data_IF_970751414676
#
_entry.id   IF_970751414676
#
_cell.length_a   1.000
_cell.length_b   1.000
_cell.length_c   1.000
_cell.angle_alpha   90.00
_cell.angle_beta   90.00
_cell.angle_gamma   90.00
#
_symmetry.space_group_name_H-M   'P 1'
#
loop_
_entity.id
_entity.type
_entity.pdbx_description
1 polymer ?
#
# COMPACT_ATOMS: atom_id res chain seq x y z
N UNK A 1 28.78 12.71 -2.77
CA UNK A 1 29.13 11.98 -2.79
C UNK A 1 28.88 10.68 -1.35
N UNK A 2 27.78 9.88 -1.31
CA UNK A 2 27.86 8.69 -0.30
C UNK A 2 27.37 7.82 -0.76
N UNK A 3 28.07 6.66 -0.76
CA UNK A 3 28.24 5.46 -1.53
C UNK A 3 27.23 4.90 -1.41
N UNK A 4 26.38 4.59 -2.27
CA UNK A 4 25.83 3.55 -3.02
C UNK A 4 26.12 2.18 -2.95
N UNK A 5 26.16 1.28 -1.71
CA UNK A 5 26.51 0.13 -1.42
C UNK A 5 25.36 -0.56 -2.62
N UNK A 6 26.33 -1.33 -3.21
CA UNK A 6 25.56 -2.25 -4.33
C UNK A 6 25.24 -3.19 -3.79
N UNK A 7 24.15 -3.60 -3.11
CA UNK A 7 23.93 -4.48 -2.73
C UNK A 7 23.98 -6.09 -3.72
N UNK A 8 24.56 -6.81 -3.48
CA UNK A 8 25.18 -8.16 -4.62
C UNK A 8 23.69 -8.78 -4.58
N UNK A 9 23.47 -8.96 -5.75
CA UNK A 9 22.04 -9.39 -6.00
C UNK A 9 22.53 -11.21 -5.94
N UNK A 10 21.50 -11.95 -4.83
CA UNK A 10 21.47 -12.93 -4.68
C UNK A 10 21.19 -13.79 -5.88
N UNK A 11 21.59 -14.90 -6.07
CA UNK A 11 21.14 -15.87 -7.09
C UNK A 11 19.48 -16.14 -7.21
N UNK A 12 19.18 -15.77 -8.27
CA UNK A 12 17.45 -15.75 -8.12
C UNK A 12 17.30 -17.52 -8.31
N UNK A 13 16.23 -17.66 -7.07
CA UNK A 13 15.87 -19.35 -6.68
C UNK A 13 14.92 -19.56 -8.37
N UNK A 14 15.82 -20.33 -8.86
CA UNK A 14 15.31 -20.90 -10.19
C UNK A 14 13.66 -22.16 -10.04
N UNK A 15 13.67 -22.40 -9.22
CA UNK A 15 12.69 -23.31 -8.69
C UNK A 15 11.55 -22.48 -8.36
N UNK A 16 11.68 -21.82 -7.83
CA UNK A 16 10.57 -20.80 -7.36
C UNK A 16 9.86 -19.86 -8.65
N UNK A 17 11.31 -19.34 -9.38
CA UNK A 17 11.18 -18.42 -10.68
C UNK A 17 11.77 -18.97 -11.89
N UNK A 18 11.23 -19.94 -12.50
CA UNK A 18 11.58 -20.75 -13.71
C UNK A 18 12.59 -19.59 -14.82
N UNK A 19 11.79 -18.53 -15.27
CA UNK A 19 12.01 -17.61 -15.65
C UNK A 19 13.02 -16.54 -15.72
N UNK A 20 13.88 -17.07 -14.51
CA UNK A 20 14.60 -15.58 -14.19
C UNK A 20 14.41 -14.85 -13.39
N UNK A 21 13.32 -14.12 -13.80
CA UNK A 21 12.85 -12.90 -13.42
C UNK A 21 12.03 -12.46 -12.16
N UNK A 22 11.78 -12.03 -11.30
CA UNK A 22 11.41 -12.02 -9.70
C UNK A 22 10.65 -10.41 -9.95
N UNK A 23 9.31 -10.48 -10.26
CA UNK A 23 8.54 -9.26 -10.34
C UNK A 23 8.90 -8.59 -8.96
N UNK A 24 8.78 -7.16 -9.07
CA UNK A 24 8.88 -5.90 -7.85
C UNK A 24 7.34 -5.57 -7.04
N UNK A 25 7.32 -6.06 -5.89
CA UNK A 25 6.31 -5.00 -5.31
C UNK A 25 6.34 -3.80 -5.45
N UNK A 26 5.27 -2.96 -6.06
CA UNK A 26 4.78 -1.77 -6.35
C UNK A 26 4.25 -0.94 -4.98
N UNK A 27 3.13 -1.55 -4.52
CA UNK A 27 2.12 -0.98 -3.77
C UNK A 27 1.61 -2.48 -3.13
N UNK A 28 1.10 -2.20 -1.51
CA UNK A 28 0.68 -2.89 -0.92
C UNK A 28 -0.57 -2.02 -0.37
N UNK A 29 -1.67 -2.39 -0.25
CA UNK A 29 -2.99 -1.95 0.47
C UNK A 29 -2.96 -3.33 1.61
N UNK A 30 -3.28 -2.67 2.96
CA UNK A 30 -3.82 -3.06 3.75
C UNK A 30 -4.82 -2.52 4.55
N UNK A 31 -5.60 -3.42 5.43
CA UNK A 31 -6.56 -2.69 6.29
C UNK A 31 -6.60 -3.12 8.18
N UNK A 32 -6.68 -2.02 8.99
CA UNK A 32 -6.56 -2.50 10.26
C UNK A 32 -8.03 -2.25 10.86
N UNK A 33 -8.60 -2.29 11.67
CA UNK A 33 -9.71 -2.54 12.80
C UNK A 33 -8.70 -1.53 13.90
N UNK A 34 -9.27 -0.06 14.31
CA UNK A 34 -9.01 0.58 15.47
C UNK A 34 -9.67 0.04 16.35
N UNK A 35 -10.96 -0.01 16.64
CA UNK A 35 -11.86 -0.81 17.83
C UNK A 35 -12.44 0.09 18.45
N UNK A 36 -12.67 1.51 18.05
CA UNK A 36 -13.09 2.46 18.69
C UNK A 36 -14.11 3.76 17.31
N UNK A 37 -14.76 4.60 18.07
CA UNK A 37 -15.33 5.68 16.96
C UNK A 37 -14.42 6.51 17.41
N UNK A 38 -14.22 7.30 15.97
CA UNK A 38 -13.05 8.07 15.88
C UNK A 38 -14.19 9.41 15.36
N UNK A 39 -13.46 10.90 16.09
CA UNK A 39 -14.02 12.11 16.20
C UNK A 39 -12.77 12.50 14.63
N UNK A 40 -13.36 12.41 13.53
CA UNK A 40 -12.43 12.85 12.51
C UNK A 40 -12.29 14.52 12.29
N UNK A 41 -12.76 15.28 12.71
CA UNK A 41 -12.84 16.67 13.05
C UNK A 41 -11.79 17.03 14.03
N UNK A 42 -11.79 16.24 15.27
CA UNK A 42 -10.92 16.91 16.69
C UNK A 42 -9.34 16.01 16.37
N UNK A 43 -9.49 15.05 15.53
CA UNK A 43 -7.95 14.61 14.53
C UNK A 43 -7.03 15.32 13.60
N UNK A 44 -8.19 16.01 12.41
CA UNK A 44 -7.39 16.54 11.55
C UNK A 44 -7.40 17.75 11.81
N UNK A 45 -7.75 18.39 13.87
CA UNK A 45 -7.33 19.50 14.10
C UNK A 45 -6.20 19.59 14.75
N UNK A 46 -5.68 18.28 15.41
CA UNK A 46 -4.91 18.22 15.94
C UNK A 46 -3.60 17.59 15.75
N UNK A 47 -3.90 17.17 14.52
CA UNK A 47 -2.87 16.34 14.11
C UNK A 47 -2.33 17.05 12.32
N UNK A 48 -0.85 17.82 12.51
CA UNK A 48 -0.26 18.64 11.80
C UNK A 48 -0.50 18.12 9.71
N UNK A 49 -0.24 16.53 9.96
CA UNK A 49 -0.54 15.69 9.05
C UNK A 49 -1.35 15.01 8.33
N UNK A 50 -2.25 15.71 9.36
CA UNK A 50 -3.75 14.96 8.68
C UNK A 50 -4.69 15.97 7.83
N UNK A 51 -5.83 15.87 6.30
CA UNK A 51 -5.92 16.08 5.80
C UNK A 51 -7.26 15.48 5.64
N UNK A 52 -8.53 16.74 6.07
CA UNK A 52 -10.00 16.45 6.38
C UNK A 52 -10.92 17.34 5.49
N UNK A 53 -11.46 16.80 4.48
CA UNK A 53 -12.82 17.61 3.55
C UNK A 53 -14.08 16.35 3.69
N UNK A 54 -14.60 16.47 4.60
CA UNK A 54 -16.17 15.42 4.07
C UNK A 54 -17.13 15.53 3.24
N UNK A 55 -17.05 16.93 2.83
CA UNK A 55 -17.87 17.03 1.05
C UNK A 55 -16.88 16.06 0.48
N UNK A 56 -15.71 16.17 0.62
CA UNK A 56 -14.94 15.35 -0.89
C UNK A 56 -14.81 13.78 -0.70
N UNK A 57 -14.41 13.75 0.66
CA UNK A 57 -13.86 12.28 0.98
C UNK A 57 -14.12 11.92 2.65
N UNK A 58 -14.99 10.84 3.01
CA UNK A 58 -15.10 10.96 4.51
C UNK A 58 -14.52 10.09 5.71
N UNK A 59 -13.12 10.06 4.98
CA UNK A 59 -11.89 9.96 6.20
C UNK A 59 -11.08 10.88 5.81
N UNK A 60 -10.30 10.97 7.29
CA UNK A 60 -8.86 11.24 7.36
C UNK A 60 -7.88 11.22 6.72
N UNK A 61 -6.69 11.79 5.87
CA UNK A 61 -5.86 11.58 4.92
C UNK A 61 -4.88 11.93 5.81
N UNK A 62 -3.72 10.89 6.20
CA UNK A 62 -2.54 10.88 7.03
C UNK A 62 -1.52 10.36 6.34
N UNK A 63 -0.24 11.03 6.47
CA UNK A 63 0.90 10.51 6.05
C UNK A 63 2.22 10.61 6.66
N UNK A 64 2.69 9.61 6.60
CA UNK A 64 4.32 9.64 7.25
C UNK A 64 5.08 9.31 5.96
N UNK A 65 6.48 9.24 6.77
CA UNK A 65 7.85 9.24 5.97
C UNK A 65 8.32 8.50 5.58
N UNK A 66 8.17 7.71 6.49
CA UNK A 66 9.10 6.27 7.13
C UNK A 66 8.32 5.23 7.91
N UNK A 67 8.28 4.25 7.00
CA UNK A 67 7.82 4.13 5.83
C UNK A 67 7.07 4.54 5.02
N UNK A 68 7.24 5.55 3.47
CA UNK A 68 6.57 6.37 3.14
C UNK A 68 5.03 6.16 2.57
N UNK A 69 4.17 6.07 3.66
CA UNK A 69 2.69 6.01 3.61
C UNK A 69 1.79 6.69 3.55
N UNK A 70 0.52 6.39 3.32
CA UNK A 70 -0.87 7.43 3.94
C UNK A 70 -2.02 6.41 4.09
N UNK A 71 -2.41 6.64 4.90
CA UNK A 71 -3.73 5.92 6.05
C UNK A 71 -4.81 6.90 5.54
N UNK A 72 -6.02 6.14 5.20
CA UNK A 72 -7.51 6.57 5.43
C UNK A 72 -8.13 6.40 6.86
N UNK A 73 -8.48 6.68 7.25
CA UNK A 73 -8.81 7.15 8.85
C UNK A 73 -10.56 7.35 8.51
N UNK A 74 -11.35 6.64 9.10
CA UNK A 74 -12.64 6.31 8.72
C UNK A 74 -13.51 6.60 10.31
N UNK A 75 -14.44 6.98 10.32
CA UNK A 75 -14.91 7.33 12.11
C UNK A 75 -15.86 6.28 12.58
N UNK A 76 -15.92 4.87 11.80
CA UNK A 76 -15.82 3.78 12.25
C UNK A 76 -14.87 3.27 12.99
N UNK A 77 -13.59 3.75 13.02
CA UNK A 77 -12.45 3.21 13.63
C UNK A 77 -11.21 2.21 12.49
N UNK A 78 -12.31 2.12 11.32
CA UNK A 78 -11.58 1.33 9.65
C UNK A 78 -10.46 2.11 9.64
N UNK A 79 -9.57 1.39 9.13
CA UNK A 79 -8.32 2.27 8.49
C UNK A 79 -7.59 1.45 7.05
N UNK A 80 -7.60 2.48 6.47
CA UNK A 80 -6.57 1.99 5.30
C UNK A 80 -5.39 2.71 5.07
N UNK A 81 -4.34 1.80 4.94
CA UNK A 81 -3.10 1.80 4.93
C UNK A 81 -2.23 1.53 2.97
N UNK A 82 -1.67 2.53 2.44
CA UNK A 82 -1.18 2.33 1.26
C UNK A 82 0.19 3.08 0.93
N UNK A 83 0.96 2.45 -0.19
CA UNK A 83 1.94 2.83 -0.36
C UNK A 83 3.40 2.31 -0.28
N UNK A 84 3.29 1.38 0.74
CA UNK A 84 4.30 0.50 1.35
C UNK A 84 4.91 -0.80 0.07
N UNK A 85 6.30 -0.59 0.57
CA UNK A 85 6.78 -1.67 -0.69
C UNK A 85 6.72 -3.13 -0.30
N UNK A 86 6.25 -3.56 0.96
CA UNK A 86 6.46 -5.36 1.85
C UNK A 86 5.26 -5.21 2.42
N UNK A 87 4.84 -6.35 2.91
CA UNK A 87 4.00 -6.29 3.77
C UNK A 87 4.22 -5.94 5.23
N UNK A 88 5.64 -6.23 5.66
CA UNK A 88 6.25 -6.03 6.79
C UNK A 88 6.14 -3.97 6.83
N UNK A 89 6.63 -3.45 5.89
CA UNK A 89 6.18 -1.99 5.59
C UNK A 89 5.09 -1.50 6.09
N UNK A 90 3.89 -2.46 5.13
CA UNK A 90 2.54 -1.75 5.19
C UNK A 90 2.41 -1.68 6.97
N UNK A 91 2.14 -3.20 7.70
CA UNK A 91 2.06 -3.67 8.71
C UNK A 91 2.75 -2.23 9.90
N UNK A 92 3.89 -2.12 9.95
CA UNK A 92 5.16 -1.17 10.44
C UNK A 92 4.21 0.12 9.96
N UNK A 93 3.97 0.56 9.47
CA UNK A 93 2.91 1.81 8.64
C UNK A 93 1.91 2.11 9.57
N UNK A 94 1.13 1.27 9.59
CA UNK A 94 -0.42 0.67 10.33
C UNK A 94 -0.27 0.57 11.81
N UNK A 95 1.11 0.30 12.64
CA UNK A 95 1.00 0.55 14.10
C UNK A 95 1.49 1.92 14.00
N UNK A 96 2.41 2.53 13.41
CA UNK A 96 3.00 3.96 13.61
C UNK A 96 1.07 5.09 13.34
N UNK A 97 0.25 4.35 12.26
CA UNK A 97 -0.82 5.39 12.72
C UNK A 97 -1.89 4.87 13.79
N UNK A 98 -1.81 3.55 13.78
CA UNK A 98 -2.55 3.68 15.40
C UNK A 98 -1.77 3.97 16.55
N UNK A 99 -0.69 4.65 16.51
CA UNK A 99 0.08 5.14 17.72
C UNK A 99 -0.16 6.50 17.61
N UNK A 100 -0.54 7.16 16.56
CA UNK A 100 -0.84 8.09 16.20
C UNK A 100 -1.78 8.70 17.03
N UNK A 101 -2.82 7.76 16.53
CA UNK A 101 -4.32 8.04 16.64
C UNK A 101 -4.33 8.01 18.59
N UNK A 102 -3.72 6.73 19.31
CA UNK A 102 -3.04 6.58 20.92
C UNK A 102 -3.04 7.76 21.12
N UNK A 103 -2.05 8.82 20.77
CA UNK A 103 -1.55 9.75 21.10
C UNK A 103 -2.34 11.31 21.40
N UNK A 104 -3.25 10.89 20.38
CA UNK A 104 -4.26 12.09 20.13
C UNK A 104 -5.14 11.69 20.80
N UNK A 105 -5.28 11.07 22.58
CA UNK A 105 -6.21 10.60 23.30
C UNK A 105 -7.48 9.43 22.68
N UNK A 106 -7.06 9.25 21.57
CA UNK A 106 -8.63 7.92 21.40
C UNK A 106 -7.73 6.28 21.87
N UNK A 107 -8.61 5.80 22.17
CA UNK A 107 -8.49 4.23 22.83
C UNK A 107 -8.54 2.99 21.67
N UNK A 108 -7.30 3.74 20.53
CA UNK A 108 -7.32 2.53 19.25
C UNK A 108 -6.71 1.40 19.38
N UNK A 109 -7.29 0.39 19.18
CA UNK A 109 -6.43 -0.82 19.29
C UNK A 109 -5.88 -1.10 17.62
N UNK A 110 -4.80 -2.58 17.68
CA UNK A 110 -4.80 -2.82 16.50
C UNK A 110 -5.30 -4.21 15.62
N UNK A 111 -6.14 -4.18 15.60
CA UNK A 111 -6.84 -5.80 15.30
C UNK A 111 -6.87 -6.16 14.01
N UNK A 112 -7.34 -7.08 13.47
CA UNK A 112 -7.75 -7.72 12.16
C UNK A 112 -6.98 -7.28 10.98
N UNK A 113 -5.83 -6.94 11.68
CA UNK A 113 -4.77 -6.56 10.12
C UNK A 113 -4.91 -7.51 9.44
N UNK A 114 -5.47 -7.03 7.58
CA UNK A 114 -5.32 -7.55 6.41
C UNK A 114 -4.35 -6.86 5.42
N UNK A 115 -3.66 -7.93 4.97
CA UNK A 115 -3.44 -7.54 3.33
C UNK A 115 -4.47 -7.71 2.35
N UNK A 116 -5.19 -6.40 1.94
CA UNK A 116 -5.86 -5.87 0.70
C UNK A 116 -5.51 -6.66 -0.73
N UNK A 117 -4.41 -6.02 -0.84
CA UNK A 117 -4.39 -6.25 -2.62
C UNK A 117 -2.73 -5.64 -2.39
N UNK A 118 -2.40 -6.08 -3.85
CA UNK A 118 -0.51 -6.14 -3.73
C UNK A 118 -0.40 -5.93 -5.32
N UNK A 119 0.09 -4.73 -5.68
CA UNK A 119 0.08 -4.24 -6.81
C UNK A 119 1.58 -4.97 -7.16
N UNK A 120 2.35 -5.59 -7.72
CA UNK A 120 3.95 -5.99 -8.97
C UNK A 120 3.80 -5.58 -9.93
N UNK A 121 4.93 -5.18 -10.37
CA UNK A 121 5.86 -5.23 -11.84
C UNK A 121 6.62 -5.83 -11.98
N UNK A 122 6.87 -6.24 -13.35
CA UNK A 122 8.11 -6.94 -14.28
C UNK A 122 8.14 -6.03 -15.20
N UNK A 123 9.77 -6.03 -16.03
CA UNK A 123 9.90 -5.78 -17.27
C UNK A 123 9.96 -7.10 -17.95
N UNK A 124 10.03 -7.53 -19.06
CA UNK A 124 10.87 -9.10 -19.53
C UNK A 124 11.74 -8.23 -21.12
N UNK A 125 12.21 -7.16 -21.09
CA UNK A 125 12.92 -7.09 -21.96
C UNK A 125 13.36 -7.29 -23.01
N UNK A 126 11.66 -7.53 -23.60
CA UNK A 126 11.46 -7.95 -25.18
C UNK A 126 10.52 -7.24 -25.07
N UNK A 127 10.02 -6.88 -27.00
CA UNK A 127 8.25 -6.51 -27.27
C UNK A 127 7.52 -7.73 -27.27
N UNK A 128 6.46 -7.21 -27.07
CA UNK A 128 5.24 -8.59 -26.99
C UNK A 128 4.01 -7.79 -27.69
N UNK A 129 3.44 -8.68 -28.79
CA UNK A 129 2.75 -8.51 -29.69
C UNK A 129 1.41 -8.64 -29.42
N UNK A 130 0.55 -7.56 -28.87
CA UNK A 130 -0.70 -7.54 -28.02
C UNK A 130 -1.88 -7.91 -29.06
N UNK A 131 -1.96 -8.05 -30.17
CA UNK A 131 -2.77 -8.10 -30.89
C UNK A 131 -3.15 -9.81 -31.31
N UNK A 132 -1.47 -10.24 -31.22
CA UNK A 132 -1.31 -11.91 -31.27
C UNK A 132 -1.74 -12.73 -30.66
N UNK A 133 -1.57 -11.93 -28.77
CA UNK A 133 -1.68 -12.63 -27.92
C UNK A 133 -3.37 -12.46 -27.41
N UNK A 134 -4.13 -11.39 -27.71
CA UNK A 134 -5.58 -11.31 -27.52
C UNK A 134 -6.23 -12.47 -28.78
N UNK A 135 -5.86 -12.53 -29.70
CA UNK A 135 -6.56 -13.17 -30.43
C UNK A 135 -6.48 -14.69 -30.10
N UNK A 136 -5.06 -15.28 -29.72
CA UNK A 136 -4.94 -16.92 -29.14
C UNK A 136 -5.63 -16.73 -27.99
N UNK A 137 -5.97 -15.30 -26.75
CA UNK A 137 -6.60 -15.87 -25.60
C UNK A 137 -7.55 -14.86 -25.28
N UNK A 138 -8.55 -14.48 -25.90
CA UNK A 138 -9.71 -13.96 -26.22
C UNK A 138 -10.64 -13.98 -25.25
N UNK A 139 -10.81 -14.93 -24.21
CA UNK A 139 -11.52 -15.58 -23.33
C UNK A 139 -10.96 -14.47 -22.25
N UNK A 140 -9.43 -14.33 -21.90
CA UNK A 140 -8.59 -13.57 -20.88
C UNK A 140 -8.46 -12.15 -21.08
N UNK A 141 -8.62 -11.91 -22.05
CA UNK A 141 -7.63 -10.46 -22.77
C UNK A 141 -8.78 -9.97 -23.09
N UNK A 142 -8.47 -8.58 -22.45
CA UNK A 142 -9.41 -7.16 -23.35
C UNK A 142 -8.62 -6.13 -24.16
N UNK A 143 -7.20 -6.10 -25.48
CA UNK A 143 -6.86 -5.25 -26.15
C UNK A 143 -7.69 -4.33 -26.68
N UNK A 144 -7.97 -2.78 -26.54
CA UNK A 144 -8.44 -1.72 -27.11
C UNK A 144 -7.36 -0.80 -27.62
N UNK A 145 -7.37 -0.54 -28.42
CA UNK A 145 -6.27 0.71 -29.17
C UNK A 145 -6.84 2.15 -28.97
N UNK A 146 -6.22 2.92 -28.35
CA UNK A 146 -6.48 4.26 -28.49
C UNK A 146 -6.42 5.06 -28.79
#
# INVERSE_FOLDING_TARGET
MADQVLEGSQPVDLAKHPSGIVPTLQNIVSTVNLDCKLDLKAIALQARNAEYNPKRFAAVIMRIREPKTTALIFASGKMVCTGAKSEQQSKLAARKYARIIQKLGFPAKFKDFKIQNIVGSCDVKFPIRLEGLAYSHGAFSSVSDQ
#
